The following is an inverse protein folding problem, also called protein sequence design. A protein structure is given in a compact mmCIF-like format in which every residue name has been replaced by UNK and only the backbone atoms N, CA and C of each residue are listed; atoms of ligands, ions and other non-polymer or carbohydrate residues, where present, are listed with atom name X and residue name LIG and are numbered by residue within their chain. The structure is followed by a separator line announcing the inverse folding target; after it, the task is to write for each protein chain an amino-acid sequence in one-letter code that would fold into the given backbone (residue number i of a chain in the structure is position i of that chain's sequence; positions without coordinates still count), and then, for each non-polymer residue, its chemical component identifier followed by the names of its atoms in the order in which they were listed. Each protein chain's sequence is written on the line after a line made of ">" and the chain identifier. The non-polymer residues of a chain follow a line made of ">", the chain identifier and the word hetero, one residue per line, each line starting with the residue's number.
data_IF_361669951002
#
_entry.id   IF_361669951002
#
_cell.length_a   1.000
_cell.length_b   1.000
_cell.length_c   1.000
_cell.angle_alpha   90.00
_cell.angle_beta   90.00
_cell.angle_gamma   90.00
#
_symmetry.space_group_name_H-M   'P 1'
#
loop_
_entity.id
_entity.type
_entity.pdbx_description
1 polymer ?
#
# COMPACT_ATOMS: atom_id res chain seq x y z
N UNK A 1 13.18 4.81 -5.57
CA UNK A 1 11.85 4.30 -5.06
C UNK A 1 12.51 5.63 -3.62
N UNK A 2 11.73 6.90 -3.54
CA UNK A 2 11.38 7.27 -2.72
C UNK A 2 10.02 6.63 -1.89
N UNK A 3 10.25 7.18 -0.38
CA UNK A 3 9.96 6.66 1.11
C UNK A 3 9.23 7.44 1.95
N UNK A 4 8.26 7.55 1.74
CA UNK A 4 7.38 8.85 3.50
C UNK A 4 6.96 8.10 3.97
N UNK A 5 6.42 8.64 5.55
CA UNK A 5 5.77 7.66 6.21
C UNK A 5 5.94 8.84 7.84
N UNK A 6 4.52 9.01 8.80
CA UNK A 6 4.45 9.24 9.75
C UNK A 6 4.76 8.44 10.48
N UNK A 7 5.15 8.82 11.85
CA UNK A 7 5.28 8.76 12.86
C UNK A 7 4.80 7.36 13.78
N UNK A 8 3.65 6.76 13.88
CA UNK A 8 3.01 6.04 13.65
C UNK A 8 3.44 4.65 12.90
N UNK A 9 4.09 5.35 11.80
CA UNK A 9 4.57 3.49 10.87
C UNK A 9 6.09 3.95 11.15
N UNK A 10 7.01 4.37 11.95
CA UNK A 10 8.21 4.01 11.85
C UNK A 10 8.50 2.77 12.68
N UNK A 11 7.83 2.03 13.45
CA UNK A 11 7.83 0.60 14.11
C UNK A 11 7.21 -0.60 12.91
N UNK A 12 6.74 -0.33 12.19
CA UNK A 12 6.29 -1.03 11.08
C UNK A 12 7.37 -1.14 10.12
N UNK A 13 8.06 -0.18 9.50
CA UNK A 13 9.60 0.14 8.79
C UNK A 13 10.14 -1.20 8.64
N UNK A 14 10.42 -2.06 9.86
CA UNK A 14 11.24 -3.62 9.37
C UNK A 14 10.61 -4.51 8.70
N UNK A 15 9.06 -4.36 8.38
CA UNK A 15 8.08 -5.37 7.61
C UNK A 15 8.63 -4.81 6.46
N UNK A 16 8.85 -4.06 5.85
CA UNK A 16 8.24 -3.16 4.41
C UNK A 16 10.32 -2.75 3.91
N UNK A 17 11.35 -3.21 4.59
CA UNK A 17 12.60 -3.35 4.66
C UNK A 17 13.12 -4.67 4.20
N UNK A 18 12.50 -5.87 4.33
CA UNK A 18 12.72 -7.59 4.59
C UNK A 18 12.17 -7.48 3.11
N UNK A 19 12.61 -7.87 2.22
CA UNK A 19 12.12 -8.44 0.81
C UNK A 19 12.15 -10.26 0.74
N UNK A 20 12.48 -10.84 1.82
CA UNK A 20 12.30 -12.11 1.79
C UNK A 20 11.69 -13.03 2.53
N UNK A 21 10.59 -13.11 2.69
CA UNK A 21 9.14 -13.90 3.26
C UNK A 21 8.51 -13.80 1.73
N UNK A 22 8.62 -15.17 1.59
CA UNK A 22 7.72 -15.51 0.75
C UNK A 22 6.13 -14.92 1.05
N UNK A 23 4.92 -14.69 0.29
CA UNK A 23 4.06 -14.34 0.55
C UNK A 23 3.18 -15.40 1.07
N UNK A 24 2.78 -15.46 2.61
CA UNK A 24 1.36 -16.44 2.35
C UNK A 24 0.24 -16.37 1.76
N UNK A 25 -0.39 -15.32 2.19
CA UNK A 25 -1.52 -14.69 0.96
C UNK A 25 -1.97 -15.21 0.05
N UNK A 26 -2.66 -16.13 -0.99
CA UNK A 26 -2.75 -16.20 -2.12
C UNK A 26 -3.15 -15.17 -2.81
N UNK A 27 -4.36 -14.49 -2.25
CA UNK A 27 -4.64 -13.16 -3.23
C UNK A 27 -3.59 -12.18 -3.17
N UNK A 28 -2.71 -12.34 -2.32
CA UNK A 28 -1.13 -11.28 -2.47
C UNK A 28 -0.38 -11.56 -3.70
N UNK A 29 -0.51 -12.97 -3.80
CA UNK A 29 0.51 -13.55 -4.82
C UNK A 29 0.19 -13.22 -6.16
N UNK A 30 -1.37 -13.64 -6.34
CA UNK A 30 -2.18 -13.40 -7.77
C UNK A 30 -2.16 -12.33 -8.84
N UNK A 31 -2.66 -10.57 -7.24
CA UNK A 31 -2.21 -9.54 -7.59
C UNK A 31 -0.63 -9.46 -7.99
N UNK A 32 0.09 -9.94 -7.54
CA UNK A 32 1.91 -9.54 -7.79
C UNK A 32 1.88 -10.39 -9.13
N UNK A 33 1.21 -11.70 -9.10
CA UNK A 33 1.73 -12.70 -10.58
C UNK A 33 0.53 -11.80 -11.87
N UNK A 34 -0.06 -11.10 -11.54
CA UNK A 34 -1.05 -10.47 -12.80
C UNK A 34 -0.07 -9.16 -13.25
N UNK A 35 0.45 -8.51 -12.02
CA UNK A 35 0.79 -6.65 -12.50
C UNK A 35 0.28 -5.83 -12.61
N UNK A 36 0.82 -5.08 -13.80
CA UNK A 36 0.20 -3.82 -14.07
C UNK A 36 0.00 -3.76 -15.63
N UNK A 37 -0.80 -2.73 -15.77
CA UNK A 37 -1.83 -2.15 -17.28
C UNK A 37 -1.64 -0.78 -17.34
N UNK A 38 -0.74 -0.05 -17.91
CA UNK A 38 -0.82 1.13 -18.37
C UNK A 38 -2.07 1.17 -19.42
N UNK A 39 -3.02 2.80 -19.19
CA UNK A 39 -4.16 3.14 -20.09
C UNK A 39 -4.08 4.55 -19.99
N UNK A 40 -4.74 4.77 -20.96
CA UNK A 40 -5.00 6.59 -20.85
C UNK A 40 -5.46 7.42 -20.11
N UNK A 41 -6.57 6.48 -18.98
CA UNK A 41 -6.96 6.97 -18.09
C UNK A 41 -6.27 6.98 -16.55
N UNK A 42 -5.18 6.04 -16.57
CA UNK A 42 -4.45 6.24 -15.50
C UNK A 42 -3.43 4.61 -15.53
N UNK A 43 -2.96 4.08 -14.40
CA UNK A 43 -2.29 2.80 -14.06
C UNK A 43 -3.28 1.88 -13.14
N UNK A 44 -3.11 0.83 -13.89
CA UNK A 44 -3.76 -0.24 -12.85
C UNK A 44 -3.55 -1.50 -12.33
N UNK A 45 -3.57 -2.30 -11.39
CA UNK A 45 -3.66 -3.67 -11.25
C UNK A 45 -4.49 -4.54 -12.26
N UNK A 46 -3.86 -5.47 -12.83
CA UNK A 46 -4.36 -6.55 -14.04
C UNK A 46 -5.75 -6.76 -13.33
N UNK A 47 -5.13 -7.44 -11.84
CA UNK A 47 -6.25 -8.19 -11.26
C UNK A 47 -7.72 -7.58 -10.69
N UNK A 48 -7.47 -6.41 -10.57
CA UNK A 48 -8.43 -5.24 -10.35
C UNK A 48 -9.63 -4.99 -11.82
N UNK A 49 -9.24 -5.31 -12.68
CA UNK A 49 -10.28 -5.15 -14.16
C UNK A 49 -11.07 -6.51 -14.56
N UNK A 50 -12.21 -5.98 -14.04
CA UNK A 50 -13.92 -6.47 -14.20
C UNK A 50 -13.96 -6.77 -15.89
N UNK A 51 -14.21 -7.70 -16.01
CA UNK A 51 -15.03 -7.41 -17.42
C UNK A 51 -16.21 -6.25 -17.85
N UNK A 52 -15.50 -5.44 -18.61
CA UNK A 52 -16.67 -4.31 -18.97
C UNK A 52 -16.93 -2.94 -18.02
N UNK A 53 -15.73 -3.08 -17.49
CA UNK A 53 -15.04 -2.19 -16.13
C UNK A 53 -15.20 -0.60 -16.83
N UNK A 54 -15.68 0.39 -16.25
CA UNK A 54 -15.62 1.47 -16.85
C UNK A 54 -14.55 2.41 -16.43
N UNK A 55 -13.56 3.16 -17.03
CA UNK A 55 -12.38 3.83 -16.33
C UNK A 55 -12.97 5.70 -16.77
N UNK A 56 -12.95 6.15 -15.62
CA UNK A 56 -13.04 7.61 -15.60
C UNK A 56 -11.65 7.95 -16.27
N UNK A 57 -11.44 8.87 -17.00
CA UNK A 57 -10.54 9.88 -17.13
C UNK A 57 -9.86 10.84 -16.49
N UNK A 58 -8.78 11.03 -15.47
CA UNK A 58 -7.86 11.08 -15.32
C UNK A 58 -8.42 11.86 -14.06
N UNK A 59 -8.70 10.96 -12.41
CA UNK A 59 -9.34 10.81 -11.54
C UNK A 59 -8.40 9.83 -10.31
N UNK A 60 -7.84 10.78 -9.89
CA UNK A 60 -6.89 9.77 -8.61
C UNK A 60 -8.00 8.84 -8.05
N UNK A 61 -8.79 9.72 -7.58
CA UNK A 61 -10.01 8.54 -6.89
C UNK A 61 -10.58 7.69 -7.61
N UNK A 62 -10.45 7.24 -8.83
CA UNK A 62 -10.92 6.78 -9.77
C UNK A 62 -9.95 5.36 -9.41
N UNK A 63 -8.67 6.14 -9.73
CA UNK A 63 -7.55 4.90 -9.73
C UNK A 63 -7.78 3.97 -8.31
N UNK A 64 -7.50 4.88 -7.47
CA UNK A 64 -7.71 4.09 -5.87
C UNK A 64 -8.90 3.29 -5.85
N UNK A 65 -10.17 3.88 -6.35
CA UNK A 65 -11.85 3.08 -5.61
C UNK A 65 -11.26 1.46 -6.63
N UNK A 66 -10.12 1.64 -8.00
CA UNK A 66 -10.43 0.39 -8.80
C UNK A 66 -9.00 -0.15 -8.06
N UNK A 67 -7.22 0.00 -7.92
CA UNK A 67 -6.59 -0.54 -7.46
C UNK A 67 -6.76 -0.31 -5.62
N UNK A 68 -7.49 -0.28 -4.50
CA UNK A 68 -7.46 -0.33 -3.34
C UNK A 68 -7.51 -1.61 -3.00
N UNK A 69 -7.10 -2.31 -1.98
CA UNK A 69 -6.73 -3.68 -2.17
C UNK A 69 -6.82 -3.23 -0.16
N UNK A 70 -7.79 -4.77 0.22
CA UNK A 70 -7.98 -3.99 1.20
C UNK A 70 -7.61 -5.67 1.78
N UNK A 71 -6.53 -5.91 3.06
CA UNK A 71 -5.95 -7.25 3.30
C UNK A 71 -6.60 -6.93 5.22
N UNK A 72 -7.27 -8.10 5.42
CA UNK A 72 -7.35 -8.28 7.13
C UNK A 72 -6.42 -8.73 7.55
N UNK A 73 -6.41 -8.60 8.96
CA UNK A 73 -5.19 -9.35 10.02
C UNK A 73 -5.86 -10.56 10.24
N UNK A 74 -7.54 -11.06 9.95
CA UNK A 74 -7.43 -12.25 10.37
C UNK A 74 -7.80 -13.42 9.28
N UNK A 75 -6.91 -12.99 8.08
CA UNK A 75 -7.16 -13.83 7.14
C UNK A 75 -5.56 -14.68 7.59
N UNK A 76 -4.48 -13.82 8.57
CA UNK A 76 -3.68 -14.61 9.00
C UNK A 76 -3.37 -15.13 10.53
N UNK A 77 -2.61 -16.08 10.40
CA UNK A 77 -2.36 -16.51 12.31
C UNK A 77 -2.03 -16.18 13.53
N UNK A 78 -1.31 -14.74 13.06
CA UNK A 78 -0.79 -14.07 14.13
C UNK A 78 -0.69 -12.54 13.25
N UNK A 79 0.13 -11.61 14.25
CA UNK A 79 -0.12 -10.16 13.46
C UNK A 79 1.15 -10.03 12.78
N UNK A 80 2.51 -10.41 13.21
CA UNK A 80 3.47 -10.42 12.39
C UNK A 80 3.71 -10.96 11.25
N UNK A 81 3.03 -12.30 10.97
CA UNK A 81 3.10 -12.69 9.42
C UNK A 81 2.05 -11.95 8.84
N UNK A 82 0.84 -11.22 9.50
CA UNK A 82 0.23 -10.39 8.58
C UNK A 82 1.00 -9.17 7.99
N UNK A 83 1.94 -8.42 9.24
CA UNK A 83 2.47 -6.83 8.36
C UNK A 83 3.43 -7.49 7.91
N UNK A 84 4.08 -8.67 7.73
CA UNK A 84 5.78 -9.01 7.19
C UNK A 84 4.88 -9.48 5.90
N UNK A 85 3.77 -10.20 5.65
CA UNK A 85 2.76 -10.19 4.56
C UNK A 85 2.61 -8.73 3.49
N UNK A 86 2.05 -8.12 4.02
CA UNK A 86 1.65 -6.53 3.52
C UNK A 86 3.03 -6.03 3.28
N UNK A 87 4.28 -5.90 4.36
CA UNK A 87 5.03 -5.09 4.03
C UNK A 87 6.10 -5.57 2.81
N UNK A 88 6.58 -7.23 2.96
CA UNK A 88 6.77 -8.03 1.23
C UNK A 88 6.01 -7.84 0.38
N UNK A 89 4.90 -7.85 0.43
CA UNK A 89 3.86 -7.44 -0.79
C UNK A 89 4.27 -6.00 -1.67
N UNK A 90 3.51 -5.13 -0.71
CA UNK A 90 4.19 -3.57 -1.30
C UNK A 90 5.92 -3.24 -2.13
N UNK A 91 6.10 -3.91 -1.22
CA UNK A 91 8.34 -3.72 -1.18
C UNK A 91 7.93 -4.76 -2.80
N UNK A 92 7.91 -5.87 -2.96
CA UNK A 92 7.40 -7.10 -4.40
C UNK A 92 6.75 -6.53 -5.29
N UNK A 93 5.67 -5.62 -5.00
CA UNK A 93 4.96 -4.46 -6.28
C UNK A 93 5.55 -3.82 -6.58
N UNK A 94 6.18 -2.82 -5.85
CA UNK A 94 6.95 -1.85 -6.33
C UNK A 94 8.10 -2.44 -7.05
N UNK A 95 8.49 -3.33 -7.05
CA UNK A 95 10.07 -3.71 -7.84
C UNK A 95 9.42 -4.33 -8.88
N UNK A 96 8.27 -5.07 -8.82
CA UNK A 96 7.67 -5.45 -10.30
C UNK A 96 7.45 -4.17 -11.07
N UNK A 97 6.55 -2.90 -10.42
CA UNK A 97 6.43 -1.68 -10.96
C UNK A 97 7.74 -1.12 -12.13
N UNK A 98 8.69 -1.08 -11.38
CA UNK A 98 10.29 -0.96 -11.76
C UNK A 98 10.28 -1.51 -12.76
N UNK A 99 10.08 -2.70 -13.04
CA UNK A 99 10.47 -4.01 -14.60
C UNK A 99 9.32 -4.08 -15.15
N UNK A 100 8.26 -3.21 -15.03
CA UNK A 100 6.96 -3.60 -15.83
C UNK A 100 7.52 -2.46 -17.52
N UNK A 101 8.45 -1.94 -17.33
CA UNK A 101 8.27 -0.95 -18.69
C UNK A 101 7.49 0.33 -19.07
N UNK A 102 6.40 0.63 -17.71
CA UNK A 102 5.59 1.40 -17.73
C UNK A 102 6.54 3.14 -17.61
N UNK A 103 6.37 3.76 -18.73
CA UNK A 103 7.51 5.17 -17.99
C UNK A 103 7.21 6.08 -17.17
N UNK A 104 5.44 5.78 -16.45
CA UNK A 104 4.89 6.69 -15.65
C UNK A 104 5.57 6.21 -14.11
N UNK A 105 5.57 7.10 -13.23
CA UNK A 105 5.39 7.13 -11.97
C UNK A 105 4.67 6.67 -11.45
N UNK A 106 4.40 5.74 -10.21
CA UNK A 106 2.71 5.52 -9.70
C UNK A 106 3.65 5.76 -8.18
N UNK A 107 2.44 6.03 -7.22
CA UNK A 107 2.73 5.92 -5.94
C UNK A 107 1.53 4.92 -4.72
N UNK A 108 2.29 4.62 -4.14
CA UNK A 108 2.00 3.30 -3.29
C UNK A 108 2.02 3.57 -1.90
N UNK A 109 0.31 3.64 -1.85
CA UNK A 109 -0.23 4.02 -0.48
C UNK A 109 -0.57 3.17 0.64
N UNK A 110 -0.03 2.65 2.06
CA UNK A 110 -0.08 1.64 2.70
C UNK A 110 -0.46 2.57 4.27
N UNK A 111 -1.61 2.33 4.18
CA UNK A 111 -2.41 2.63 6.09
C UNK A 111 -3.23 1.64 6.33
N UNK A 112 -3.23 1.47 7.96
CA UNK A 112 -3.07 1.09 9.10
C UNK A 112 -4.18 1.75 10.27
N UNK A 113 -5.28 1.58 10.22
CA UNK A 113 -5.98 1.96 11.16
C UNK A 113 -6.33 1.70 12.63
N UNK A 114 -6.60 2.54 13.52
CA UNK A 114 -6.91 1.99 15.00
C UNK A 114 -5.25 0.99 15.84
N UNK A 115 -3.79 1.57 14.93
CA UNK A 115 -2.77 0.59 15.54
C UNK A 115 -3.07 1.46 17.21
N UNK A 116 -2.23 0.94 17.98
CA UNK A 116 -1.28 0.83 19.19
C UNK A 116 -0.07 0.18 19.50
N UNK A 117 1.24 1.05 19.87
CA UNK A 117 1.87 0.35 20.47
C UNK A 117 1.89 0.13 21.63
N UNK A 118 2.07 -1.33 22.23
CA UNK A 118 2.10 -1.73 23.23
C UNK A 118 2.78 -1.13 24.52
N UNK A 119 3.95 -0.77 23.88
CA UNK A 119 5.51 -0.98 24.59
C UNK A 119 5.98 0.01 23.97
N UNK A 120 6.33 1.89 24.10
CA UNK A 120 7.01 2.67 23.65
C UNK A 120 8.33 2.26 23.71
N UNK A 121 9.00 2.11 22.30
CA UNK A 121 10.00 1.40 22.01
C UNK A 121 10.90 -0.37 22.63
N UNK A 122 9.37 -1.24 22.25
CA UNK A 122 9.56 -2.19 21.83
C UNK A 122 8.63 -2.67 20.54
N UNK A 123 9.11 -3.45 19.68
CA UNK A 123 8.84 -3.82 18.52
C UNK A 123 7.33 -4.70 18.29
N UNK A 124 6.51 -4.58 19.51
CA UNK A 124 5.32 -5.12 19.86
C UNK A 124 3.99 -4.37 19.36
N UNK A 125 3.63 -4.03 18.28
CA UNK A 125 2.17 -3.43 18.01
C UNK A 125 0.76 -4.92 18.26
N UNK A 126 -0.10 -3.86 18.61
CA UNK A 126 -1.22 -4.41 18.41
C UNK A 126 -2.32 -3.43 18.44
N UNK A 127 -3.57 -3.87 17.57
CA UNK A 127 -4.07 -3.18 17.40
C UNK A 127 -5.16 -2.82 18.05
N UNK A 128 -5.81 -1.33 18.32
CA UNK A 128 -6.90 -1.45 18.96
C UNK A 128 -8.30 -1.64 18.34
N UNK A 129 -9.23 -2.63 19.27
CA UNK A 129 -10.45 -2.92 18.76
C UNK A 129 -11.23 -1.85 19.59
N UNK A 130 -11.07 -0.56 18.53
CA UNK A 130 -12.70 -0.23 19.09
C UNK A 130 -13.45 -1.35 18.95
N UNK A 131 -15.49 -1.34 20.19
CA UNK A 131 -16.22 -2.03 20.35
C UNK A 131 -17.45 -1.67 18.89
N UNK A 132 -16.36 -1.80 17.51
CA UNK A 132 -17.47 -2.02 16.30
C UNK A 132 -17.60 -3.45 16.23
N UNK A 133 -18.54 -4.28 16.23
CA UNK A 133 -19.04 -5.16 16.86
C UNK A 133 -18.34 -6.11 15.29
N UNK A 134 -17.47 -6.47 15.08
CA UNK A 134 -16.53 -6.98 14.24
C UNK A 134 -15.79 -6.39 13.61
N UNK A 135 -14.68 -5.47 14.02
CA UNK A 135 -13.22 -4.87 14.24
C UNK A 135 -12.59 -5.70 13.26
N UNK A 136 -12.49 -5.99 12.29
CA UNK A 136 -11.36 -6.77 11.43
C UNK A 136 -10.54 -5.91 11.82
N UNK A 137 -9.01 -5.37 11.90
CA UNK A 137 -8.04 -4.54 11.36
C UNK A 137 -7.44 -4.53 10.27
N UNK A 138 -7.64 -4.05 9.69
CA UNK A 138 -6.96 -3.80 7.98
C UNK A 138 -5.96 -2.85 7.66
N UNK A 139 -5.61 -3.23 6.52
CA UNK A 139 -4.53 -2.65 5.51
C UNK A 139 -4.75 -2.41 4.22
N UNK A 140 -5.22 -1.38 4.24
CA UNK A 140 -5.29 -0.44 2.87
C UNK A 140 -4.14 -0.14 1.87
N UNK A 141 -4.42 -0.71 0.88
CA UNK A 141 -2.65 -0.37 -0.19
C UNK A 141 -3.91 -0.11 -1.31
N UNK A 142 -3.38 1.07 -1.61
CA UNK A 142 -3.93 2.06 -2.40
C UNK A 142 -2.92 2.27 -3.68
N UNK A 143 -3.47 2.45 -4.96
CA UNK A 143 -1.95 2.58 -6.14
C UNK A 143 -2.74 3.63 -7.15
N UNK A 144 -2.14 4.81 -7.49
CA UNK A 144 -2.37 5.12 -8.93
C UNK A 144 -1.18 5.88 -9.40
N UNK A 145 -1.42 6.29 -10.22
CA UNK A 145 -0.24 7.23 -11.77
C UNK A 145 -0.13 8.49 -10.79
N UNK A 146 1.34 8.59 -10.39
CA UNK A 146 1.60 9.87 -9.85
C UNK A 146 1.40 11.21 -10.59
N UNK A 147 0.81 12.42 -10.55
CA UNK A 147 0.35 13.86 -11.24
C UNK A 147 1.07 14.67 -9.92
N UNK A 148 1.75 15.89 -10.43
CA UNK A 148 2.07 17.15 -10.36
C UNK A 148 1.42 17.40 -9.32
N UNK A 149 -0.16 17.34 -9.00
CA UNK A 149 -0.77 17.97 -7.64
C UNK A 149 -1.75 17.00 -6.81
N UNK A 150 -0.78 15.95 -6.80
CA UNK A 150 -1.69 14.63 -6.26
C UNK A 150 -1.41 15.07 -4.60
N UNK A 151 -2.75 14.93 -3.80
CA UNK A 151 -3.38 15.71 -2.16
C UNK A 151 -2.66 14.76 -1.27
N UNK A 152 -2.16 13.65 -1.72
CA UNK A 152 -1.01 12.52 -0.87
C UNK A 152 0.08 13.71 -0.27
N UNK A 153 0.73 14.00 -1.83
CA UNK A 153 1.53 15.22 -1.31
C UNK A 153 1.29 16.46 -0.59
N UNK A 154 0.20 16.95 -0.06
CA UNK A 154 -0.04 17.57 0.56
C UNK A 154 -0.52 17.21 1.89
N UNK A 155 -0.72 15.98 2.30
CA UNK A 155 -0.21 15.36 3.23
C UNK A 155 1.01 15.15 4.06
N UNK A 156 2.05 15.87 3.06
CA UNK A 156 3.19 16.10 3.65
C UNK A 156 3.45 16.72 4.09
N UNK A 157 2.90 18.00 3.66
CA UNK A 157 2.77 19.45 4.60
C UNK A 157 2.12 19.60 5.78
N UNK A 158 1.11 18.63 5.81
CA UNK A 158 -0.08 18.34 6.96
C UNK A 158 0.22 17.37 7.73
N UNK A 159 1.59 16.75 8.29
CA UNK A 159 1.54 15.63 9.13
C UNK A 159 1.79 16.03 10.44
N UNK A 160 0.25 16.53 10.99
CA UNK A 160 0.07 16.91 12.62
C UNK A 160 -1.74 16.49 12.68
N UNK A 161 -2.36 15.61 12.03
CA UNK A 161 -3.31 14.38 12.20
C UNK A 161 -3.54 13.18 10.99
N UNK A 162 -4.03 12.23 11.41
CA UNK A 162 -4.05 11.66 12.35
C UNK A 162 -3.49 10.92 13.87
N UNK A 163 -3.87 11.24 15.21
CA UNK A 163 -2.90 10.37 16.48
C UNK A 163 -2.85 8.74 15.89
N UNK A 164 -4.18 7.72 14.92
CA UNK A 164 -4.45 6.51 15.38
C UNK A 164 -4.46 6.11 13.61
N UNK A 165 -3.31 6.74 12.92
CA UNK A 165 -2.98 6.02 11.35
C UNK A 165 -1.77 5.65 11.47
N UNK A 166 -1.09 4.57 10.95
CA UNK A 166 0.36 4.52 10.22
C UNK A 166 0.00 4.68 8.94
N UNK A 167 1.02 5.72 8.33
CA UNK A 167 0.78 5.56 6.63
C UNK A 167 2.49 5.33 6.46
N UNK A 168 2.64 4.23 5.39
CA UNK A 168 3.64 4.93 4.30
C UNK A 168 4.01 4.64 3.01
N UNK A 169 3.97 5.85 2.08
CA UNK A 169 4.03 6.13 0.87
C UNK A 169 5.09 5.66 -0.02
N UNK A 170 4.96 5.19 -0.84
CA UNK A 170 6.09 4.98 -1.84
C UNK A 170 5.81 5.88 -3.24
N UNK A 171 7.01 6.72 -3.68
CA UNK A 171 6.80 7.28 -5.30
C UNK A 171 8.15 5.93 -5.86
N UNK A 172 7.27 5.20 -7.02
CA UNK A 172 8.40 4.47 -7.52
C UNK A 172 7.77 5.02 -9.38
N UNK A 173 9.69 5.12 -9.53
CA UNK A 173 10.01 5.25 -10.76
C UNK A 173 10.20 4.14 -11.59
N UNK A 174 9.57 3.89 -12.77
CA UNK A 174 10.29 2.77 -13.33
C UNK A 174 11.59 2.84 -13.71
N UNK A 175 12.04 1.75 -14.02
CA UNK A 175 13.68 1.86 -14.25
C UNK A 175 14.15 2.31 -15.80
N UNK A 176 13.02 2.82 -16.84
CA UNK A 176 13.50 3.47 -17.96
C UNK A 176 14.13 4.70 -18.00
N UNK A 177 13.84 5.22 -16.48
CA UNK A 177 14.44 6.81 -16.11
C UNK A 177 15.76 7.21 -15.43
N UNK A 178 16.40 6.18 -15.65
CA UNK A 178 17.56 5.51 -15.45
C UNK A 178 19.01 6.33 -17.06
N UNK A 179 18.71 7.36 -17.48
CA UNK A 179 19.79 7.47 -18.50
C UNK A 179 19.86 8.63 -18.01
#
# INVERSE_FOLDING_TARGET
>A
MKTFYNDQAKPLLKFFTKTKSELVNLKLKQILEGGFISKPEGIFLKSAIRKRQKFEQNKTQNEWSLNEIVVFESEYENCEEYFSDVGSFVVKLADKFRTSGISEEIVLAVSFQALQFITPGSEEFKFIYEDYDESTNSAHIKIYAKRENDEILLYKDRIGGYKTEALIVYEVASSSQDT
#
